data_IF_902089102954
#
_entry.id   IF_902089102954
#
_cell.length_a   1.000
_cell.length_b   1.000
_cell.length_c   1.000
_cell.angle_alpha   90.00
_cell.angle_beta   90.00
_cell.angle_gamma   90.00
#
_symmetry.space_group_name_H-M   'P 1'
#
loop_
_entity.id
_entity.type
_entity.pdbx_description
1 polymer ?
#
# COMPACT_ATOMS: atom_id res chain seq x y z
N UNK A 1 4.04 8.57 18.27
CA UNK A 1 4.67 9.14 16.89
C UNK A 1 3.85 10.31 16.22
N UNK A 2 3.63 11.41 16.13
CA UNK A 2 2.94 11.33 14.86
C UNK A 2 3.50 11.07 13.49
N UNK A 3 2.70 10.52 12.82
CA UNK A 3 3.08 10.11 11.51
C UNK A 3 3.29 11.13 10.27
N UNK A 4 3.95 10.98 9.56
CA UNK A 4 5.07 11.62 8.38
C UNK A 4 4.14 11.91 7.54
N UNK A 5 3.47 13.00 6.87
CA UNK A 5 2.59 13.10 6.05
C UNK A 5 2.89 12.63 4.87
N UNK A 6 2.70 11.72 3.53
CA UNK A 6 2.95 11.16 2.41
C UNK A 6 2.35 11.19 1.53
N UNK A 7 2.54 11.97 -0.06
CA UNK A 7 1.46 11.75 -0.92
C UNK A 7 0.97 10.50 -1.33
N UNK A 8 -0.27 10.38 -2.39
CA UNK A 8 -0.33 8.81 -2.81
C UNK A 8 0.97 8.31 -3.69
N UNK A 9 0.93 9.24 -4.32
CA UNK A 9 2.40 8.87 -5.65
C UNK A 9 3.55 8.31 -4.69
N UNK A 10 3.68 9.23 -4.32
CA UNK A 10 5.35 8.75 -3.74
C UNK A 10 4.88 7.30 -2.21
N UNK A 11 3.61 7.22 -1.70
CA UNK A 11 3.11 6.16 -0.40
C UNK A 11 3.14 4.68 -1.79
N UNK A 12 2.66 5.25 -3.11
CA UNK A 12 2.70 4.13 -3.73
C UNK A 12 4.30 3.73 -4.59
N UNK A 13 4.60 4.12 -4.90
CA UNK A 13 5.98 4.01 -5.05
C UNK A 13 6.45 3.02 -4.03
N UNK A 14 6.95 3.94 -3.33
CA UNK A 14 7.06 2.99 -1.75
C UNK A 14 6.79 2.32 -1.58
N UNK A 15 5.51 1.30 -1.87
CA UNK A 15 4.82 0.28 -1.45
C UNK A 15 5.32 -0.43 -2.89
N UNK A 16 5.55 -0.08 -4.23
CA UNK A 16 6.31 -1.00 -5.07
C UNK A 16 7.60 -1.19 -4.80
N UNK A 17 7.98 -0.05 -4.67
CA UNK A 17 10.01 -0.58 -4.39
C UNK A 17 10.35 -2.03 -3.24
N UNK A 18 9.19 -1.70 -2.21
CA UNK A 18 9.03 -2.96 -1.30
C UNK A 18 8.68 -3.82 -2.35
N UNK A 19 7.51 -4.25 -2.61
CA UNK A 19 7.35 -5.34 -3.58
C UNK A 19 8.43 -6.38 -4.37
N UNK A 20 9.22 -5.32 -5.31
CA UNK A 20 9.77 -5.36 -5.70
C UNK A 20 11.09 -6.36 -5.33
N UNK A 21 10.82 -6.25 -4.01
CA UNK A 21 12.17 -6.99 -2.52
C UNK A 21 12.00 -8.18 -2.87
N UNK A 22 10.30 -8.53 -2.87
CA UNK A 22 9.50 -9.84 -2.93
C UNK A 22 9.20 -10.91 -4.59
N UNK A 23 10.16 -11.84 -4.22
CA UNK A 23 10.38 -12.14 -5.60
C UNK A 23 8.69 -12.97 -5.84
N UNK A 24 7.47 -12.94 -4.48
CA UNK A 24 6.11 -13.20 -5.31
C UNK A 24 5.29 -12.46 -5.44
N UNK A 25 5.93 -10.65 -5.76
CA UNK A 25 5.11 -9.97 -6.82
C UNK A 25 6.00 -9.43 -7.50
N UNK A 26 5.71 -9.97 -9.17
CA UNK A 26 5.55 -9.73 -10.14
C UNK A 26 6.21 -8.33 -10.56
N UNK A 27 7.03 -7.53 -11.21
CA UNK A 27 6.93 -6.02 -11.60
C UNK A 27 5.70 -5.96 -12.62
N UNK A 28 4.88 -6.22 -12.82
CA UNK A 28 3.90 -5.98 -13.66
C UNK A 28 2.56 -5.44 -12.33
N UNK A 29 2.75 -5.78 -11.49
CA UNK A 29 1.64 -5.42 -10.59
C UNK A 29 1.88 -4.26 -10.30
N UNK A 30 0.11 -3.48 -10.80
CA UNK A 30 0.13 -2.06 -10.10
C UNK A 30 -0.35 -1.97 -8.69
N UNK A 31 0.23 -1.13 -8.12
CA UNK A 31 -0.90 -0.60 -6.74
C UNK A 31 -1.44 0.55 -6.43
N UNK A 32 -2.32 0.37 -6.26
CA UNK A 32 -3.26 1.57 -5.73
C UNK A 32 -3.40 2.23 -4.61
N UNK A 33 -3.38 3.78 -4.05
CA UNK A 33 -3.94 4.16 -2.47
C UNK A 33 -4.79 4.52 -2.92
N UNK A 34 -5.62 4.17 -2.06
CA UNK A 34 -7.21 4.49 -1.65
C UNK A 34 -7.18 5.13 -0.42
N UNK A 35 -7.95 6.02 -0.07
CA UNK A 35 -8.87 6.74 1.49
C UNK A 35 -9.72 5.68 1.81
N UNK A 36 -9.53 5.36 3.15
CA UNK A 36 -10.45 4.41 3.55
C UNK A 36 -11.18 5.17 5.07
N UNK A 37 -12.00 4.97 5.57
CA UNK A 37 -12.26 5.13 7.03
C UNK A 37 -12.10 4.23 7.90
N UNK A 38 -10.79 4.24 8.90
CA UNK A 38 -10.95 3.46 9.83
C UNK A 38 -11.56 4.20 11.08
N UNK A 39 -11.61 2.95 12.54
CA UNK A 39 -12.69 3.50 13.40
C UNK A 39 -11.84 4.24 13.87
N UNK A 40 -10.55 4.64 13.22
CA UNK A 40 -9.79 5.92 14.57
C UNK A 40 -9.37 7.63 13.58
N UNK A 41 -10.52 7.54 12.61
CA UNK A 41 -10.42 8.52 10.99
C UNK A 41 -9.82 7.89 9.74
N UNK A 42 -9.84 9.21 8.89
CA UNK A 42 -9.37 9.48 7.53
C UNK A 42 -8.47 7.96 7.50
N UNK A 43 -7.96 7.43 7.23
CA UNK A 43 -7.04 6.60 6.53
C UNK A 43 -6.69 5.87 5.52
N UNK A 44 -5.80 5.19 4.99
CA UNK A 44 -5.52 4.89 3.50
C UNK A 44 -5.22 3.24 3.90
N UNK A 45 -5.40 2.50 2.20
CA UNK A 45 -5.18 1.33 2.41
C UNK A 45 -4.12 1.21 0.60
N UNK A 46 -3.05 0.24 0.51
CA UNK A 46 -3.11 0.00 -0.91
C UNK A 46 -3.67 -1.23 -1.10
N UNK A 47 -3.63 -1.00 -2.30
CA UNK A 47 -4.66 -2.72 -2.58
C UNK A 47 -3.93 -2.45 -4.13
N UNK A 48 -3.91 -3.99 -4.73
CA UNK A 48 -3.59 -4.82 -5.64
C UNK A 48 -4.54 -4.42 -6.74
N UNK A 49 -4.51 -4.57 -8.32
CA UNK A 49 -5.55 -4.55 -9.06
C UNK A 49 -6.14 -5.96 -9.29
N UNK A 50 -7.45 -6.01 -9.00
CA UNK A 50 -8.69 -7.29 -8.59
C UNK A 50 -7.93 -8.61 -9.34
N UNK A 51 -7.37 -8.85 -10.58
CA UNK A 51 -6.82 -9.98 -11.61
C UNK A 51 -5.80 -10.02 -10.73
N UNK A 52 -4.57 -9.04 -10.60
CA UNK A 52 -3.12 -9.55 -9.79
C UNK A 52 -3.71 -10.13 -8.50
N UNK A 53 -4.43 -9.36 -7.82
CA UNK A 53 -5.06 -9.95 -6.29
C UNK A 53 -5.27 -10.92 -6.38
N UNK A 54 -6.36 -11.47 -6.99
CA UNK A 54 -6.47 -13.33 -7.35
C UNK A 54 -4.92 -14.09 -7.71
N UNK A 55 -4.86 -13.76 -9.11
CA UNK A 55 -3.51 -14.75 -9.30
C UNK A 55 -2.37 -14.80 -8.47
N UNK A 56 -1.85 -13.40 -7.90
CA UNK A 56 -0.62 -13.40 -7.47
C UNK A 56 -1.30 -13.19 -5.49
N UNK A 57 -2.04 -14.07 -5.23
CA UNK A 57 -2.27 -14.08 -3.53
C UNK A 57 -1.68 -13.84 -2.30
N UNK A 58 -0.26 -14.28 -2.87
CA UNK A 58 1.06 -13.78 -1.86
C UNK A 58 1.34 -12.59 -1.68
N UNK A 59 1.49 -12.01 -3.42
CA UNK A 59 1.82 -10.67 -3.38
C UNK A 59 0.45 -9.88 -2.86
N UNK A 60 -0.60 -10.32 -2.85
CA UNK A 60 -1.61 -9.19 -1.70
C UNK A 60 -1.39 -9.28 -0.65
N UNK A 61 -0.94 -10.18 -0.26
CA UNK A 61 -0.48 -10.59 1.26
C UNK A 61 0.56 -9.53 1.32
N UNK A 62 1.24 -9.70 0.78
CA UNK A 62 2.33 -8.98 1.07
C UNK A 62 2.10 -7.12 1.28
N UNK A 63 1.27 -6.67 0.02
CA UNK A 63 1.13 -5.27 0.25
C UNK A 63 -0.09 -5.15 0.96
N UNK A 64 -0.79 -6.45 1.99
CA UNK A 64 -1.33 -5.58 3.46
C UNK A 64 -0.55 -5.93 4.10
N UNK A 65 0.62 -6.49 4.35
CA UNK A 65 1.69 -6.47 5.69
C UNK A 65 2.63 -5.05 5.58
N UNK A 66 3.22 -4.81 4.17
CA UNK A 66 3.08 -3.44 3.82
C UNK A 66 2.39 -2.05 4.21
N UNK A 67 1.12 -2.72 4.09
CA UNK A 67 -0.39 -1.16 4.23
C UNK A 67 0.24 -0.92 5.29
N UNK A 68 -0.28 -2.03 6.73
CA UNK A 68 0.12 -2.38 8.05
C UNK A 68 0.73 -1.28 8.25
N UNK A 69 1.97 -1.68 8.00
CA UNK A 69 3.45 -1.19 8.63
C UNK A 69 3.81 -0.06 8.54
N UNK A 70 3.39 0.70 7.04
CA UNK A 70 3.49 2.37 6.11
C UNK A 70 2.73 3.11 7.17
N UNK A 71 1.46 2.49 7.43
CA UNK A 71 0.21 3.21 7.94
C UNK A 71 0.35 3.74 9.70
N UNK A 72 1.54 3.01 10.12
CA UNK A 72 1.98 3.14 11.47
C UNK A 72 2.69 4.38 11.10
N UNK A 73 3.89 4.56 10.26
CA UNK A 73 4.73 5.51 10.07
C UNK A 73 4.03 6.53 9.47
N UNK A 74 3.20 6.76 8.24
CA UNK A 74 2.83 7.52 7.43
C UNK A 74 1.25 7.48 7.47
N UNK A 75 1.14 8.94 7.66
CA UNK A 75 -0.15 9.88 7.33
C UNK A 75 -0.47 10.41 5.90
N UNK A 76 -1.67 9.65 5.14
CA UNK A 76 -2.07 10.01 3.76
C UNK A 76 -2.02 11.59 3.83
N UNK A 77 -1.63 12.74 3.04
CA UNK A 77 -1.79 13.62 2.65
C UNK A 77 -3.19 14.55 1.69
N UNK A 78 -3.94 15.13 2.26
CA UNK A 78 -4.53 15.70 1.42
C UNK A 78 -3.84 16.25 0.46
N UNK A 79 -3.72 15.97 -0.69
CA UNK A 79 -3.00 16.64 -1.53
C UNK A 79 -4.17 17.28 -2.55
#
# INVERSE_FOLDING_TARGET
MAKKPISKAELAKLIRHRMDEHSECPPGISVEIRKVKTSEGPGWSAVTNPADSITHVKCARIVGALTLELRQKYALSDD
#
